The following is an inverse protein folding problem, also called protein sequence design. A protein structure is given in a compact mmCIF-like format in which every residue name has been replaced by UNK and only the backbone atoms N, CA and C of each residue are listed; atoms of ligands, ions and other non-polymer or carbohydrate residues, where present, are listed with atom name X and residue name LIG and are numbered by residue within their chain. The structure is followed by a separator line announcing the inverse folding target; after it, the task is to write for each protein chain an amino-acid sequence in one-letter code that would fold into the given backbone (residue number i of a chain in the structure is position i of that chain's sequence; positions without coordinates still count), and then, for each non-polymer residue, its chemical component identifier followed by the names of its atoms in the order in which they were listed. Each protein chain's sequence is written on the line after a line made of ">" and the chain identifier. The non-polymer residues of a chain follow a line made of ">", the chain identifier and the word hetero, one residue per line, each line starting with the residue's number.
data_IF_793674938389
#
_entry.id   IF_793674938389
#
_cell.length_a   1.000
_cell.length_b   1.000
_cell.length_c   1.000
_cell.angle_alpha   90.00
_cell.angle_beta   90.00
_cell.angle_gamma   90.00
#
_symmetry.space_group_name_H-M   'P 1'
#
loop_
_entity.id
_entity.type
_entity.pdbx_description
1 polymer ?
#
# COMPACT_ATOMS: atom_id res chain seq x y z
N UNK A 1 16.21 -3.16 -29.53
CA UNK A 1 16.10 -3.20 -28.16
C UNK A 1 15.01 -2.60 -27.71
N UNK A 2 14.31 -2.67 -26.48
CA UNK A 2 13.49 -1.60 -26.01
C UNK A 2 14.03 -0.97 -24.94
N UNK A 3 13.40 -0.14 -24.69
CA UNK A 3 14.10 1.12 -23.38
C UNK A 3 13.41 0.06 -22.22
N UNK A 4 13.99 -0.03 -21.23
CA UNK A 4 13.55 -0.18 -19.54
C UNK A 4 12.97 0.63 -19.51
N UNK A 5 11.99 0.63 -18.77
CA UNK A 5 11.14 1.50 -17.63
C UNK A 5 11.68 1.51 -16.16
N UNK A 6 11.74 2.73 -16.05
CA UNK A 6 11.95 2.85 -14.44
C UNK A 6 11.67 1.91 -13.65
N UNK A 7 10.06 1.55 -13.69
CA UNK A 7 9.64 0.54 -12.68
C UNK A 7 10.71 -0.83 -12.89
N UNK A 8 11.02 -1.42 -13.94
CA UNK A 8 11.90 -2.51 -14.00
C UNK A 8 13.48 -2.66 -13.70
N UNK A 9 14.00 -2.02 -13.27
CA UNK A 9 14.75 -1.91 -11.56
C UNK A 9 14.25 -1.51 -10.41
N UNK A 10 13.21 -1.62 -10.10
CA UNK A 10 12.50 -1.02 -8.50
C UNK A 10 11.52 -2.25 -8.35
N UNK A 11 11.33 -2.84 -8.69
CA UNK A 11 10.08 -4.20 -8.39
C UNK A 11 10.63 -4.80 -7.34
N UNK A 12 9.85 -5.31 -6.17
CA UNK A 12 10.10 -5.94 -5.13
C UNK A 12 8.98 -6.99 -4.94
N UNK A 13 9.92 -8.19 -4.56
CA UNK A 13 8.72 -9.11 -4.39
C UNK A 13 7.81 -8.70 -2.60
N UNK A 14 6.88 -8.96 -2.97
CA UNK A 14 5.94 -8.36 -1.71
C UNK A 14 5.23 -9.90 -0.98
N UNK A 15 5.37 -9.93 0.38
CA UNK A 15 4.27 -11.35 0.66
C UNK A 15 3.13 -10.73 0.88
N UNK A 16 1.90 -11.59 0.13
CA UNK A 16 0.44 -11.34 -0.17
C UNK A 16 -0.09 -11.84 1.25
N UNK A 17 -1.00 -10.83 1.50
CA UNK A 17 -1.90 -10.90 2.98
C UNK A 17 -3.24 -11.37 2.35
N UNK A 18 -4.09 -12.49 3.10
CA UNK A 18 -5.52 -12.66 2.85
C UNK A 18 -6.07 -12.14 3.26
N UNK A 19 -7.22 -11.61 2.88
CA UNK A 19 -8.36 -10.83 3.31
C UNK A 19 -9.07 -11.39 3.96
N UNK A 20 -9.03 -13.00 4.85
CA UNK A 20 -9.24 -13.37 5.96
C UNK A 20 -8.25 -13.02 7.46
N UNK A 21 -6.97 -12.65 7.00
CA UNK A 21 -6.14 -13.48 8.02
C UNK A 21 -6.34 -12.00 9.00
N UNK A 22 -6.28 -12.21 9.82
CA UNK A 22 -6.31 -11.52 11.01
C UNK A 22 -5.07 -9.80 11.65
N UNK A 23 -6.04 -8.66 11.14
CA UNK A 23 -4.95 -7.33 11.11
C UNK A 23 -3.96 -7.42 11.67
N UNK A 24 -4.12 -8.03 13.24
CA UNK A 24 -2.85 -8.39 14.21
C UNK A 24 -1.68 -8.44 13.83
N UNK A 25 -1.71 -9.85 12.78
CA UNK A 25 -0.93 -10.55 12.28
C UNK A 25 -0.41 -9.83 10.68
N UNK A 26 -1.46 -9.21 10.26
CA UNK A 26 -1.37 -8.33 9.04
C UNK A 26 -0.08 -7.33 9.23
N UNK A 27 -0.40 -6.59 10.33
CA UNK A 27 0.61 -5.24 10.57
C UNK A 27 2.04 -5.78 10.92
N UNK A 28 2.16 -6.73 11.93
CA UNK A 28 3.12 -7.59 11.55
C UNK A 28 3.94 -8.14 10.49
N UNK A 29 3.09 -8.46 9.42
CA UNK A 29 3.94 -8.71 8.35
C UNK A 29 4.16 -7.19 7.82
N UNK A 30 3.34 -6.75 7.54
CA UNK A 30 3.57 -5.62 7.23
C UNK A 30 5.09 -4.99 7.31
N UNK A 31 5.54 -4.82 8.44
CA UNK A 31 6.43 -4.36 9.43
C UNK A 31 8.03 -5.14 8.70
N UNK A 32 7.49 -6.41 9.18
CA UNK A 32 8.66 -7.32 9.13
C UNK A 32 9.11 -7.46 7.53
N UNK A 33 8.01 -7.17 6.53
CA UNK A 33 8.37 -6.72 5.38
C UNK A 33 9.42 -5.60 4.57
N UNK A 34 9.28 -4.54 5.67
CA UNK A 34 10.09 -3.16 4.87
C UNK A 34 9.21 -2.71 4.46
N UNK A 35 7.98 -3.10 3.88
CA UNK A 35 7.42 -2.19 2.80
C UNK A 35 6.22 -1.37 3.69
N UNK A 36 5.57 -0.07 2.68
CA UNK A 36 4.75 0.24 4.01
C UNK A 36 3.61 -0.27 3.47
N UNK A 37 3.07 -1.16 2.93
CA UNK A 37 1.60 -1.72 2.31
C UNK A 37 1.68 -2.99 1.82
N UNK A 38 0.92 -4.05 1.71
CA UNK A 38 1.26 -5.43 0.96
C UNK A 38 -0.14 -5.86 0.24
N UNK A 39 -0.34 -6.24 -0.59
CA UNK A 39 -1.51 -6.47 -1.49
C UNK A 39 -1.89 -7.92 -0.75
N UNK A 40 -3.64 -8.01 -0.87
CA UNK A 40 -4.23 -8.61 -0.36
C UNK A 40 -5.27 -9.62 -1.12
N UNK A 41 -4.75 -10.69 -0.79
CA UNK A 41 -5.57 -11.49 -1.82
C UNK A 41 -7.08 -12.43 -1.36
N UNK A 42 -7.64 -12.60 -2.35
CA UNK A 42 -8.78 -13.49 -1.83
C UNK A 42 -8.36 -15.28 -2.01
N UNK A 43 -9.43 -15.94 -1.71
CA UNK A 43 -9.16 -17.19 -1.87
C UNK A 43 -8.70 -17.96 -2.87
N UNK A 44 -9.06 -17.12 -4.44
CA UNK A 44 -8.59 -17.54 -5.45
C UNK A 44 -6.86 -17.29 -5.45
N UNK A 45 -6.33 -16.82 -4.34
CA UNK A 45 -5.27 -16.02 -5.15
C UNK A 45 -5.50 -14.82 -5.92
N UNK A 46 -6.18 -13.89 -5.98
CA UNK A 46 -6.82 -12.80 -6.56
C UNK A 46 -6.21 -11.91 -6.11
N UNK A 47 -5.81 -10.51 -6.98
CA UNK A 47 -5.92 -9.22 -5.96
C UNK A 47 -6.67 -8.76 -5.59
N UNK A 48 -7.37 -8.72 -4.45
CA UNK A 48 -8.72 -7.79 -3.66
C UNK A 48 -8.50 -6.69 -3.29
N UNK A 49 -7.46 -6.54 -2.30
CA UNK A 49 -6.71 -5.19 -2.04
C UNK A 49 -6.05 -4.83 -1.58
N UNK A 50 -5.48 -3.52 -0.95
CA UNK A 50 -3.76 -3.37 -0.71
C UNK A 50 -4.18 -3.24 1.08
N UNK A 51 -3.62 -3.45 1.61
CA UNK A 51 -3.55 -3.16 3.19
C UNK A 51 -1.83 -2.73 3.93
N UNK A 52 -2.22 -1.55 4.13
CA UNK A 52 -0.82 -1.00 4.53
C UNK A 52 -0.94 0.15 5.99
N UNK A 53 0.02 1.24 5.98
CA UNK A 53 -0.05 2.07 7.17
C UNK A 53 -1.21 2.91 6.86
N UNK A 54 -2.14 3.36 5.75
CA UNK A 54 -2.86 4.39 5.80
C UNK A 54 -4.33 3.65 6.31
N UNK A 55 -4.56 2.73 5.48
CA UNK A 55 -5.45 1.19 6.29
C UNK A 55 -5.72 1.45 7.89
N UNK A 56 -4.15 0.75 8.34
CA UNK A 56 -4.40 0.55 9.41
C UNK A 56 -4.94 1.66 10.38
N UNK A 57 -4.30 3.00 10.38
CA UNK A 57 -4.44 4.20 11.02
C UNK A 57 -5.84 4.71 10.59
N UNK A 58 -5.91 4.38 9.60
CA UNK A 58 -7.48 4.47 9.43
C UNK A 58 -8.43 3.61 10.39
N UNK A 59 -8.08 2.44 10.45
CA UNK A 59 -8.83 1.43 11.21
C UNK A 59 -8.43 1.98 12.55
N UNK A 60 -7.68 2.51 13.21
CA UNK A 60 -7.28 2.82 14.66
C UNK A 60 -8.22 3.86 14.89
N UNK A 61 -7.81 4.84 13.76
CA UNK A 61 -8.51 6.62 14.02
C UNK A 61 -9.71 6.76 12.81
N UNK A 62 -10.83 6.67 13.36
CA UNK A 62 -12.03 6.87 12.34
C UNK A 62 -12.29 7.67 11.75
N UNK A 63 -12.30 8.28 11.14
CA UNK A 63 -12.43 10.01 9.81
C UNK A 63 -12.69 10.79 10.82
N UNK A 64 -14.06 10.62 11.72
CA UNK A 64 -14.51 11.64 12.78
C UNK A 64 -13.09 12.78 13.37
N UNK A 65 -12.18 11.73 13.34
CA UNK A 65 -11.09 12.20 14.58
C UNK A 65 -9.99 13.83 13.48
N UNK A 66 -10.55 13.68 12.15
CA UNK A 66 -10.28 15.13 11.30
C UNK A 66 -11.30 15.99 11.69
N UNK A 67 -12.28 16.09 12.79
CA UNK A 67 -13.40 16.80 12.43
C UNK A 67 -12.76 17.73 14.42
N UNK A 68 -12.13 16.84 14.83
CA UNK A 68 -11.69 17.49 16.05
C UNK A 68 -10.77 18.62 16.16
N UNK A 69 -10.92 19.81 16.40
CA UNK A 69 -10.28 20.94 16.54
C UNK A 69 -9.53 21.70 17.84
N UNK A 70 -9.73 20.89 18.66
CA UNK A 70 -8.79 21.11 19.84
C UNK A 70 -8.32 19.63 20.48
N UNK A 71 -6.87 20.11 20.65
CA UNK A 71 -5.94 18.98 21.39
C UNK A 71 -6.05 18.39 22.17
N UNK A 72 -6.78 18.66 23.29
CA UNK A 72 -7.24 17.81 24.17
C UNK A 72 -8.25 16.69 24.20
N UNK A 73 -8.94 16.99 23.23
CA UNK A 73 -10.28 15.67 22.66
C UNK A 73 -9.31 15.34 21.28
N UNK A 74 -8.38 15.26 20.76
CA UNK A 74 -7.64 14.78 20.17
C UNK A 74 -6.63 13.67 21.20
N UNK A 75 -5.95 13.86 21.84
CA UNK A 75 -5.47 13.28 23.18
C UNK A 75 -6.11 11.88 23.53
N UNK A 76 -7.79 12.46 24.03
CA UNK A 76 -8.00 11.42 24.27
C UNK A 76 -8.98 10.50 23.68
N UNK A 77 -9.15 11.09 22.02
CA UNK A 77 -9.62 10.23 21.29
C UNK A 77 -8.54 9.29 21.10
N UNK A 78 -7.09 9.24 20.94
CA UNK A 78 -6.08 8.66 20.49
C UNK A 78 -6.03 7.44 21.51
N UNK A 79 -6.34 7.82 23.24
CA UNK A 79 -6.06 7.13 23.72
C UNK A 79 -7.30 5.96 23.11
N UNK A 80 -8.56 6.30 23.35
CA UNK A 80 -9.64 5.51 23.87
C UNK A 80 -9.48 4.19 22.30
N UNK A 81 -8.61 4.98 21.30
CA UNK A 81 -8.61 4.22 20.14
C UNK A 81 -7.42 3.46 19.93
N UNK A 82 -6.47 3.69 21.01
CA UNK A 82 -5.34 2.78 20.92
C UNK A 82 -6.07 1.66 21.98
N UNK A 83 -7.09 1.73 23.32
CA UNK A 83 -7.17 1.00 23.80
C UNK A 83 -8.25 -0.21 23.35
N UNK A 84 -9.23 0.57 21.91
CA UNK A 84 -9.71 -0.62 21.41
C UNK A 84 -8.92 -1.28 20.17
N UNK A 85 -7.49 -1.09 20.07
CA UNK A 85 -7.10 -1.79 18.62
C UNK A 85 -6.79 -3.28 18.95
N UNK A 86 -7.14 -3.90 20.64
CA UNK A 86 -7.49 -5.19 20.74
C UNK A 86 -8.73 -5.69 19.87
N UNK A 87 -10.25 -4.84 19.45
CA UNK A 87 -10.95 -5.50 18.91
C UNK A 87 -10.51 -5.50 17.47
N UNK A 88 -9.28 -4.93 16.79
CA UNK A 88 -9.61 -4.60 15.42
C UNK A 88 -8.35 -5.95 15.26
N UNK A 89 -8.03 -6.41 16.04
CA UNK A 89 -6.29 -7.12 16.21
C UNK A 89 -7.05 -8.31 15.71
N UNK A 90 -8.10 -8.72 15.77
CA UNK A 90 -8.47 -10.66 15.58
C UNK A 90 -9.76 -10.41 14.41
N UNK A 91 -10.00 -8.95 13.58
CA UNK A 91 -11.20 -8.52 12.46
C UNK A 91 -10.03 -8.73 11.61
N UNK A 92 -10.68 -9.31 10.43
CA UNK A 92 -10.22 -10.10 8.88
C UNK A 92 -9.70 -8.59 8.07
N UNK A 93 -8.34 -8.90 8.01
CA UNK A 93 -7.32 -7.27 6.78
C UNK A 93 -8.91 -6.93 5.89
N UNK A 94 -9.70 -8.33 5.28
CA UNK A 94 -10.76 -7.30 4.02
C UNK A 94 -11.18 -6.19 4.80
N UNK A 95 -11.50 -6.07 6.13
CA UNK A 95 -12.44 -5.32 6.20
C UNK A 95 -11.88 -3.88 6.08
N UNK A 96 -10.71 -3.41 6.33
CA UNK A 96 -9.77 -2.73 6.39
C UNK A 96 -9.21 -2.31 5.34
N UNK A 97 -9.67 -3.07 4.21
CA UNK A 97 -8.07 -3.22 3.15
C UNK A 97 -9.13 -1.95 2.27
N UNK A 98 -7.82 -1.35 1.41
CA UNK A 98 -8.60 -0.78 0.17
C UNK A 98 -9.07 -1.37 -1.14
N UNK A 99 -9.82 -1.21 -1.40
CA UNK A 99 -10.56 -2.05 -2.56
C UNK A 99 -10.49 -1.03 -4.19
N UNK A 100 -9.68 -0.16 -4.18
CA UNK A 100 -9.98 0.49 -4.96
C UNK A 100 -9.30 -0.51 -6.26
N UNK A 101 -9.34 -0.45 -6.96
CA UNK A 101 -8.89 -1.46 -8.19
C UNK A 101 -6.99 -0.49 -8.70
N UNK A 102 -5.93 -0.41 -8.02
CA UNK A 102 -4.99 -0.06 -8.14
C UNK A 102 -3.85 -0.92 -8.35
N UNK A 103 -3.64 -0.99 -9.57
CA UNK A 103 -2.84 -2.32 -10.15
C UNK A 103 -2.41 -2.15 -11.28
N UNK A 104 -1.33 -2.32 -12.40
CA UNK A 104 -0.58 -2.19 -13.69
C UNK A 104 -0.31 -3.91 -13.86
N UNK A 105 -0.72 -3.83 -15.17
CA UNK A 105 -0.24 -5.03 -15.76
C UNK A 105 1.33 -5.37 -16.12
N UNK A 106 1.90 -6.06 -16.50
CA UNK A 106 3.13 -6.31 -16.65
C UNK A 106 3.77 -5.72 -17.81
N UNK A 107 3.77 -4.67 -18.51
CA UNK A 107 3.64 -4.34 -19.71
C UNK A 107 3.02 -2.99 -19.65
N UNK A 108 3.24 -2.49 -18.24
CA UNK A 108 2.66 -1.11 -17.64
C UNK A 108 4.10 -0.09 -19.02
N UNK A 109 3.64 1.10 -18.64
CA UNK A 109 4.54 2.18 -18.74
C UNK A 109 5.06 3.05 -17.75
N UNK A 110 6.00 3.72 -17.80
CA UNK A 110 6.32 4.78 -16.60
C UNK A 110 5.03 5.67 -16.41
N UNK A 111 4.86 6.25 -17.70
CA UNK A 111 3.45 7.19 -17.50
C UNK A 111 2.81 6.69 -16.98
N UNK A 112 2.21 5.23 -17.28
CA UNK A 112 0.81 4.67 -16.75
C UNK A 112 0.99 4.24 -15.16
N UNK A 113 2.30 4.21 -14.58
CA UNK A 113 2.49 4.36 -13.14
C UNK A 113 2.80 5.70 -12.74
N UNK A 114 3.50 6.55 -13.46
CA UNK A 114 3.15 8.19 -12.46
C UNK A 114 1.70 8.50 -12.46
N UNK A 115 1.04 8.29 -13.29
CA UNK A 115 -0.11 8.59 -13.73
C UNK A 115 -0.99 8.24 -12.19
N UNK A 116 -0.90 6.85 -12.17
CA UNK A 116 -1.11 5.74 -10.84
C UNK A 116 -1.28 6.56 -9.78
N UNK A 117 0.20 6.73 -9.18
CA UNK A 117 0.62 7.32 -7.89
C UNK A 117 0.05 8.78 -8.07
N UNK A 118 0.18 9.65 -9.03
CA UNK A 118 -0.67 11.27 -9.33
C UNK A 118 -2.37 11.03 -8.65
N UNK A 119 -3.00 9.80 -9.30
CA UNK A 119 -4.55 10.06 -9.01
C UNK A 119 -5.18 9.19 -7.72
N UNK A 120 -3.64 8.50 -7.03
CA UNK A 120 -4.31 7.85 -6.05
C UNK A 120 -3.50 7.99 -5.19
N UNK A 121 -3.96 7.94 -3.69
CA UNK A 121 -3.11 8.10 -2.38
C UNK A 121 -2.60 6.49 -1.91
N UNK A 122 -1.72 5.85 -2.89
CA UNK A 122 -1.60 4.29 -2.69
C UNK A 122 0.21 4.89 -2.56
N UNK A 123 0.51 3.72 -1.56
CA UNK A 123 1.88 3.62 -1.32
C UNK A 123 3.00 2.43 -1.71
N UNK A 124 1.97 1.50 -2.84
CA UNK A 124 2.44 0.45 -3.44
C UNK A 124 1.49 0.07 -4.52
N UNK A 125 1.68 -0.15 -5.46
CA UNK A 125 1.09 -0.81 -6.93
C UNK A 125 1.63 -1.79 -7.21
N UNK A 126 0.80 -2.81 -6.79
CA UNK A 126 1.27 -4.40 -7.25
C UNK A 126 1.15 -4.03 -9.04
N UNK A 127 1.90 -5.21 -9.54
CA UNK A 127 2.02 -5.69 -11.12
C UNK A 127 0.72 -7.14 -10.92
N UNK A 128 0.23 -7.16 -11.56
CA UNK A 128 -0.91 -8.45 -11.91
C UNK A 128 -0.40 -8.49 -13.31
N UNK A 129 -1.03 -10.19 -12.93
CA UNK A 129 -1.17 -10.68 -14.63
C UNK A 129 -1.83 -12.24 -14.41
N UNK A 130 -3.12 -11.91 -14.77
CA UNK A 130 -4.51 -12.95 -14.93
C UNK A 130 -4.91 -13.18 -13.37
N UNK A 131 -5.22 -11.40 -13.28
CA UNK A 131 -5.52 -11.18 -11.30
C UNK A 131 -4.54 -11.51 -10.26
N UNK A 132 -3.04 -11.89 -10.57
CA UNK A 132 -2.61 -12.89 -9.86
C UNK A 132 -1.46 -11.82 -9.83
N UNK A 133 -1.07 -11.63 -8.11
CA UNK A 133 0.10 -10.31 -8.08
C UNK A 133 1.53 -10.86 -8.29
N UNK A 134 2.34 -10.41 -9.06
CA UNK A 134 3.77 -10.55 -9.69
C UNK A 134 4.46 -9.54 -8.87
N UNK A 135 4.53 -8.90 -8.48
CA UNK A 135 5.32 -7.89 -7.68
C UNK A 135 4.93 -6.54 -7.67
N UNK A 136 5.77 -5.92 -6.53
CA UNK A 136 5.18 -4.55 -6.33
C UNK A 136 6.30 -3.56 -6.58
N UNK A 137 5.39 -2.00 -6.91
CA UNK A 137 6.33 -1.02 -6.62
C UNK A 137 6.24 0.20 -5.37
N UNK A 138 6.86 0.50 -4.92
CA UNK A 138 6.46 1.43 -3.56
C UNK A 138 6.18 2.65 -4.67
N UNK A 139 5.71 3.67 -3.97
CA UNK A 139 5.94 5.21 -4.24
C UNK A 139 7.30 5.79 -3.60
N UNK A 140 7.67 5.62 -2.89
CA UNK A 140 9.41 6.48 -2.91
C UNK A 140 10.07 5.40 -3.31
N UNK A 141 10.26 4.10 -3.73
CA UNK A 141 11.77 3.48 -4.73
C UNK A 141 11.07 4.23 -6.69
N UNK A 142 9.96 4.36 -6.86
CA UNK A 142 9.88 5.24 -7.95
C UNK A 142 10.07 6.33 -7.83
N UNK A 143 9.51 7.19 -6.70
CA UNK A 143 10.13 8.84 -6.86
C UNK A 143 11.54 8.43 -6.96
N UNK A 144 12.42 7.80 -5.89
CA UNK A 144 14.40 7.80 -6.26
C UNK A 144 14.55 7.64 -7.51
N UNK A 145 14.13 6.46 -8.38
CA UNK A 145 14.12 6.23 -9.68
C UNK A 145 13.65 7.56 -10.35
N UNK A 146 12.94 8.44 -10.30
CA UNK A 146 12.59 9.04 -11.15
C UNK A 146 13.78 10.59 -10.72
N UNK A 147 14.16 10.50 -9.35
CA UNK A 147 15.11 11.53 -9.13
C UNK A 147 16.44 11.78 -9.62
N UNK A 148 16.59 10.21 -9.82
CA UNK A 148 18.29 9.79 -10.44
C UNK A 148 18.24 9.97 -11.87
N UNK A 149 16.69 9.69 -12.57
CA UNK A 149 17.11 9.69 -13.61
C UNK A 149 17.33 11.56 -14.13
N UNK A 150 16.61 12.30 -13.45
CA UNK A 150 16.56 13.60 -13.45
C UNK A 150 17.94 14.14 -13.20
N UNK A 151 18.41 13.88 -12.00
CA UNK A 151 19.51 14.19 -11.45
C UNK A 151 21.10 14.11 -12.33
N UNK A 152 20.85 12.52 -13.19
CA UNK A 152 22.08 12.30 -13.68
C UNK A 152 22.27 12.62 -14.98
N UNK A 153 21.41 13.45 -15.44
CA UNK A 153 21.54 14.30 -16.91
C UNK A 153 21.06 12.98 -17.75
N UNK A 154 21.18 13.60 -19.31
CA UNK A 154 21.48 12.68 -20.34
C UNK A 154 22.08 12.12 -20.04
N UNK A 155 21.85 10.75 -20.28
CA UNK A 155 22.96 9.54 -20.16
C UNK A 155 23.57 9.67 -21.03
N UNK A 156 24.68 9.10 -20.34
CA UNK A 156 25.81 9.02 -21.32
C UNK A 156 25.99 8.08 -21.91
#
# INVERSE_FOLDING_TARGET
>A
MSPRTLSESIVRDAPLLGAEEPTGEAVQRIVSSGLPALPVVDSADRLCGIFGEREFIAAIFPGYLGELHYAHFVTRAIDDQLDRRAECRAAPVGRFMNTEHIDVGPDHSDAELAETFLHHRVLIVPITEHGRVRAVITRNDFFRALVERFSGGPER
#
